data_IF_959035762593
#
_entry.id   IF_959035762593
#
_cell.length_a   1.000
_cell.length_b   1.000
_cell.length_c   1.000
_cell.angle_alpha   90.00
_cell.angle_beta   90.00
_cell.angle_gamma   90.00
#
_symmetry.space_group_name_H-M   'P 1'
#
loop_
_entity.id
_entity.type
_entity.pdbx_description
1 polymer ?
#
# COMPACT_ATOMS: atom_id res chain seq x y z
N UNK A 1 11.78 0.13 0.75
CA UNK A 1 11.47 1.17 2.48
C UNK A 1 11.10 0.14 3.44
N UNK A 2 11.68 0.51 4.77
CA UNK A 2 11.58 -0.82 5.63
C UNK A 2 9.77 -0.71 5.95
N UNK A 3 9.67 -1.78 6.50
CA UNK A 3 7.92 -2.41 7.68
C UNK A 3 7.78 -1.16 8.17
N UNK A 4 8.32 -0.90 9.27
CA UNK A 4 8.61 -0.23 10.20
C UNK A 4 8.25 1.62 9.80
N UNK A 5 8.92 2.02 8.80
CA UNK A 5 8.93 2.85 7.62
C UNK A 5 7.36 2.80 7.08
N UNK A 6 7.03 2.25 6.89
CA UNK A 6 5.65 2.40 6.51
C UNK A 6 4.68 2.20 7.20
N UNK A 7 4.59 1.52 8.48
CA UNK A 7 3.83 1.66 9.34
C UNK A 7 3.98 3.15 9.83
N UNK A 8 5.25 4.17 10.04
CA UNK A 8 4.96 5.32 10.99
C UNK A 8 4.71 6.17 9.91
N UNK A 9 4.63 6.16 8.21
CA UNK A 9 3.89 6.97 7.81
C UNK A 9 2.30 6.87 7.54
N UNK A 10 2.24 5.59 7.72
CA UNK A 10 0.23 5.04 7.61
C UNK A 10 -0.03 5.82 9.04
N UNK A 11 0.58 5.75 10.32
CA UNK A 11 -0.07 6.79 12.01
C UNK A 11 0.20 8.25 11.57
N UNK A 12 1.06 8.64 10.59
CA UNK A 12 1.28 10.24 10.28
C UNK A 12 -0.50 10.33 9.06
N UNK A 13 -0.29 9.53 8.42
CA UNK A 13 -1.52 9.61 7.39
C UNK A 13 -2.58 9.30 8.37
N UNK A 14 -2.93 8.74 8.82
CA UNK A 14 -4.34 8.54 10.28
C UNK A 14 -4.26 9.69 11.01
N UNK A 15 -3.36 10.43 11.50
CA UNK A 15 -3.22 11.89 11.90
C UNK A 15 -3.94 12.86 11.19
N UNK A 16 -3.52 13.09 10.11
CA UNK A 16 -3.72 13.84 8.85
C UNK A 16 -5.87 13.57 8.63
N UNK A 17 -5.99 12.07 8.65
CA UNK A 17 -7.63 11.95 8.13
C UNK A 17 -8.06 12.32 9.24
N UNK A 18 -7.99 12.21 11.26
CA UNK A 18 -8.33 12.88 11.99
C UNK A 18 -8.74 14.34 11.73
N UNK A 19 -7.67 15.26 11.19
CA UNK A 19 -7.17 16.83 11.43
C UNK A 19 -8.60 17.13 10.43
N UNK A 20 -8.46 16.21 9.35
CA UNK A 20 -9.99 16.75 8.34
C UNK A 20 -10.76 16.85 9.26
N UNK A 21 -10.81 15.16 9.87
CA UNK A 21 -13.18 15.42 10.77
C UNK A 21 -12.51 17.00 11.14
N UNK A 22 -11.90 16.51 11.90
CA UNK A 22 -11.78 18.29 12.88
C UNK A 22 -12.53 19.27 12.15
N UNK A 23 -11.67 19.75 11.03
CA UNK A 23 -12.14 20.48 10.22
C UNK A 23 -13.39 20.67 9.52
N UNK A 24 -14.06 19.66 9.24
CA UNK A 24 -15.38 19.63 8.65
C UNK A 24 -16.15 20.00 9.83
N UNK A 25 -16.28 19.26 11.69
CA UNK A 25 -16.72 19.99 12.19
C UNK A 25 -17.01 21.31 13.05
N UNK A 26 -15.55 21.54 13.02
CA UNK A 26 -15.53 23.00 12.75
C UNK A 26 -15.78 23.94 11.74
N UNK A 27 -16.22 23.54 10.37
CA UNK A 27 -17.17 23.85 9.37
C UNK A 27 -16.24 24.98 8.45
N UNK A 28 -14.95 24.28 8.70
CA UNK A 28 -13.77 25.12 7.67
C UNK A 28 -14.07 25.34 6.12
N UNK A 29 -13.42 26.54 5.35
CA UNK A 29 -13.29 26.35 4.11
C UNK A 29 -13.00 25.33 3.33
N UNK A 30 -14.22 25.03 2.36
CA UNK A 30 -14.17 23.67 1.69
C UNK A 30 -13.07 23.58 1.24
N UNK A 31 -12.24 24.34 0.31
CA UNK A 31 -11.32 24.47 -0.38
C UNK A 31 -10.26 23.75 0.63
N UNK A 32 -9.64 24.41 1.72
CA UNK A 32 -9.36 24.01 2.68
C UNK A 32 -8.70 22.50 3.02
N UNK A 33 -10.22 22.14 3.06
CA UNK A 33 -10.34 20.14 3.84
C UNK A 33 -9.92 19.91 2.28
N UNK A 34 -10.31 20.35 1.10
CA UNK A 34 -10.26 19.28 -0.05
C UNK A 34 -8.45 19.45 -0.21
N UNK A 35 -8.03 20.43 0.25
CA UNK A 35 -6.10 20.29 0.35
C UNK A 35 -5.68 19.59 1.29
N UNK A 36 -6.47 19.43 2.62
CA UNK A 36 -5.52 18.33 3.71
C UNK A 36 -6.58 17.01 3.12
N UNK A 37 -7.22 17.25 2.53
CA UNK A 37 -7.70 15.29 1.71
C UNK A 37 -6.71 14.98 0.66
N UNK A 38 -6.14 15.92 -0.21
CA UNK A 38 -5.33 15.51 -1.27
C UNK A 38 -4.08 15.15 -0.40
N UNK A 39 -3.38 15.73 0.62
CA UNK A 39 -2.18 15.36 1.45
C UNK A 39 -2.21 13.85 1.58
N UNK A 40 -3.60 13.54 2.04
CA UNK A 40 -3.78 12.92 2.77
C UNK A 40 -3.41 11.62 1.73
N UNK A 41 -3.69 11.52 0.77
CA UNK A 41 -4.44 10.93 -0.43
C UNK A 41 -2.60 10.38 -1.12
N UNK A 42 -2.11 11.45 -1.37
CA UNK A 42 -0.35 11.41 -1.33
C UNK A 42 0.28 10.78 -0.49
N UNK A 43 -0.04 10.98 0.86
CA UNK A 43 0.36 10.26 1.44
C UNK A 43 0.56 8.66 1.51
N UNK A 44 -0.83 8.57 1.25
CA UNK A 44 -1.25 7.05 0.84
C UNK A 44 -0.77 6.28 0.06
N UNK A 45 -0.99 7.22 -1.18
CA UNK A 45 -0.21 6.55 -2.59
C UNK A 45 1.31 6.54 -2.10
N UNK A 46 2.12 7.12 -1.96
CA UNK A 46 3.09 6.91 -1.24
C UNK A 46 3.58 5.73 -0.61
N UNK A 47 2.87 5.55 0.31
CA UNK A 47 2.93 3.95 0.87
C UNK A 47 2.92 2.82 0.37
N UNK A 48 1.52 2.95 -0.48
CA UNK A 48 1.38 2.31 -1.46
C UNK A 48 2.52 1.83 -2.56
N UNK A 49 2.95 2.79 -2.89
CA UNK A 49 3.94 2.53 -4.24
C UNK A 49 5.40 2.03 -3.25
N UNK A 50 5.40 2.34 -2.26
CA UNK A 50 6.78 1.87 -1.83
C UNK A 50 6.60 0.22 -1.02
N UNK A 51 5.38 -0.08 -0.91
CA UNK A 51 5.19 -1.26 -0.44
C UNK A 51 5.19 -2.13 -1.55
N UNK A 52 4.51 -1.78 -3.31
CA UNK A 52 4.91 -2.44 -3.76
C UNK A 52 6.12 -2.42 -4.69
N UNK A 53 6.77 -1.36 -4.77
CA UNK A 53 8.35 -1.65 -5.13
C UNK A 53 9.45 -2.70 -3.83
N UNK A 54 8.90 -2.56 -3.08
CA UNK A 54 9.99 -3.81 -2.22
C UNK A 54 9.37 -5.09 -2.67
N UNK A 55 7.88 -5.63 -2.78
CA UNK A 55 7.77 -6.79 -3.25
C UNK A 55 7.90 -6.88 -4.69
N UNK A 56 7.87 -6.24 -5.17
CA UNK A 56 8.02 -6.26 -6.83
C UNK A 56 10.15 -6.69 -6.33
N UNK A 57 10.46 -6.17 -5.74
CA UNK A 57 11.82 -6.47 -5.47
C UNK A 57 12.58 -7.90 -4.99
N UNK A 58 11.65 -8.35 -4.28
CA UNK A 58 11.83 -9.88 -3.73
C UNK A 58 11.27 -10.89 -4.80
N UNK A 59 9.84 -10.62 -4.92
CA UNK A 59 9.25 -11.42 -5.56
C UNK A 59 9.75 -11.33 -7.33
N UNK A 60 10.33 -10.28 -7.59
CA UNK A 60 10.97 -10.51 -9.34
C UNK A 60 12.37 -11.39 -9.20
N UNK A 61 13.44 -11.53 -8.33
CA UNK A 61 14.43 -11.84 -7.75
C UNK A 61 13.88 -13.23 -7.11
N UNK A 62 13.20 -14.21 -7.13
CA UNK A 62 12.85 -15.06 -6.51
C UNK A 62 12.02 -15.93 -7.50
N UNK A 63 11.10 -15.51 -8.49
CA UNK A 63 10.51 -15.51 -9.55
C UNK A 63 11.31 -16.29 -11.03
N UNK A 64 11.81 -17.91 -10.85
CA UNK A 64 12.96 -18.33 -11.79
C UNK A 64 12.13 -19.27 -12.83
N UNK A 65 10.89 -19.00 -13.26
CA UNK A 65 9.69 -19.80 -14.27
C UNK A 65 8.93 -19.10 -14.65
N UNK A 66 8.72 -19.13 -16.36
CA UNK A 66 7.56 -18.35 -16.54
C UNK A 66 6.23 -18.37 -16.05
N UNK A 67 5.78 -19.67 -15.13
CA UNK A 67 4.89 -19.90 -14.32
C UNK A 67 4.57 -19.42 -13.18
N UNK A 68 5.67 -18.81 -12.19
CA UNK A 68 5.83 -17.87 -11.60
C UNK A 68 5.43 -16.56 -11.89
N UNK A 69 5.48 -16.24 -12.93
CA UNK A 69 5.53 -14.90 -13.67
C UNK A 69 4.31 -14.25 -13.87
N UNK A 70 3.41 -15.40 -14.19
CA UNK A 70 1.79 -15.14 -14.63
C UNK A 70 0.80 -14.80 -13.45
N UNK A 71 0.94 -15.92 -12.23
CA UNK A 71 0.68 -15.56 -11.02
C UNK A 71 1.09 -14.81 -10.74
N UNK A 72 2.14 -14.32 -10.10
CA UNK A 72 2.35 -12.54 -9.68
C UNK A 72 1.90 -11.66 -10.54
N UNK A 73 1.54 -11.49 -11.67
CA UNK A 73 1.42 -10.33 -12.78
C UNK A 73 -0.58 -10.50 -12.13
N UNK A 74 -1.25 -11.72 -11.79
CA UNK A 74 -2.22 -11.38 -11.27
C UNK A 74 -2.60 -10.63 -9.78
N UNK A 75 -1.47 -11.53 -9.11
CA UNK A 75 -1.00 -10.67 -7.76
C UNK A 75 -1.07 -9.48 -7.64
N UNK A 76 -0.35 -8.74 -8.56
CA UNK A 76 0.30 -7.59 -8.78
C UNK A 76 -1.11 -6.65 -9.58
N UNK A 77 -1.87 -6.98 -10.51
CA UNK A 77 -2.75 -6.50 -11.19
C UNK A 77 -4.09 -6.39 -9.88
N UNK A 78 -4.01 -7.45 -9.42
CA UNK A 78 -4.86 -7.26 -7.95
C UNK A 78 -4.57 -6.31 -6.94
N UNK A 79 -3.35 -6.23 -6.69
CA UNK A 79 -3.32 -4.94 -5.34
C UNK A 79 -3.66 -3.68 -6.19
N UNK A 80 -3.39 -3.33 -7.45
CA UNK A 80 -3.26 -2.12 -7.93
C UNK A 80 -5.19 -1.93 -8.32
N UNK A 81 -5.63 -2.85 -9.23
CA UNK A 81 -7.21 -2.54 -9.44
C UNK A 81 -7.93 -2.59 -8.18
N UNK A 82 -7.67 -3.47 -6.65
CA UNK A 82 -8.51 -2.94 -5.80
C UNK A 82 -9.22 -4.54 -5.40
N UNK A 83 -8.64 -5.53 -5.79
CA UNK A 83 -9.28 -6.91 -5.68
C UNK A 83 -8.13 -7.84 -5.09
N UNK A 84 -8.12 -8.25 -3.54
CA UNK A 84 -7.37 -9.75 -3.87
C UNK A 84 -7.44 -10.55 -4.62
N UNK A 85 -6.32 -11.50 -5.29
CA UNK A 85 -6.54 -12.57 -6.12
C UNK A 85 -6.52 -13.46 -4.80
N UNK A 86 -7.70 -14.33 -5.40
CA UNK A 86 -7.16 -16.03 -4.81
C UNK A 86 -5.91 -16.80 -4.79
N UNK A 87 -5.37 -16.70 -3.66
CA UNK A 87 -4.09 -17.74 -2.88
C UNK A 87 -3.00 -16.65 -2.83
N UNK A 88 -3.20 -15.39 -2.80
CA UNK A 88 -1.91 -14.60 -2.16
C UNK A 88 -1.91 -14.66 -0.63
N UNK A 89 -0.63 -14.46 -0.06
CA UNK A 89 -0.36 -15.04 1.13
C UNK A 89 -1.08 -14.04 1.68
N UNK A 90 -1.36 -13.45 3.26
CA UNK A 90 -2.19 -12.62 3.67
C UNK A 90 -1.22 -12.41 4.88
N UNK A 91 0.09 -12.45 4.29
CA UNK A 91 1.35 -11.64 4.91
C UNK A 91 2.59 -11.30 3.78
N UNK A 92 3.54 -10.18 3.61
CA UNK A 92 4.62 -10.20 2.61
C UNK A 92 5.59 -11.80 3.31
N UNK A 93 6.22 -12.68 2.81
CA UNK A 93 6.82 -13.53 3.37
C UNK A 93 8.38 -13.04 3.59
N UNK A 94 9.37 -13.14 4.64
CA UNK A 94 10.58 -12.97 4.72
C UNK A 94 11.58 -13.53 3.51
N UNK A 95 12.56 -12.78 2.96
CA UNK A 95 13.39 -13.31 1.93
C UNK A 95 14.18 -14.97 2.40
N UNK A 96 13.49 -15.80 1.00
CA UNK A 96 13.69 -17.46 0.89
C UNK A 96 12.82 -18.04 1.68
N UNK A 97 11.42 -17.51 2.32
CA UNK A 97 10.47 -18.17 2.72
C UNK A 97 9.03 -18.47 1.62
N UNK A 98 8.96 -19.60 1.25
CA UNK A 98 7.84 -19.82 0.11
C UNK A 98 6.45 -20.24 1.35
N UNK A 99 5.63 -18.88 0.93
CA UNK A 99 4.53 -18.42 1.86
C UNK A 99 3.57 -19.97 1.66
N UNK A 100 2.86 -20.54 2.93
CA UNK A 100 2.03 -21.60 2.36
C UNK A 100 0.62 -21.12 1.83
N UNK A 101 0.36 -22.03 0.26
CA UNK A 101 -0.99 -21.57 -0.13
C UNK A 101 -2.46 -21.78 0.44
#
# INVERSE_FOLDING_TARGET
MSRADAIQRLKSASGQCAAVVRMLEERRYCTDVLYQLNAVERALDHVKRSILDEHFRVCVRDCSREADTDEFLDELLGALYGGRPPGTPRYCPEPGEVPAR
#
